data_IF_401785504757
#
_entry.id   IF_401785504757
#
_cell.length_a   1.000
_cell.length_b   1.000
_cell.length_c   1.000
_cell.angle_alpha   90.00
_cell.angle_beta   90.00
_cell.angle_gamma   90.00
#
_symmetry.space_group_name_H-M   'P 1'
#
loop_
_entity.id
_entity.type
_entity.pdbx_description
1 polymer ?
#
# COMPACT_ATOMS: atom_id res chain seq x y z
N UNK A 1 13.15 -12.42 11.57
CA UNK A 1 12.97 -13.00 10.75
C UNK A 1 12.78 -14.33 10.99
N UNK A 2 11.10 -14.38 10.21
CA UNK A 2 11.13 -16.26 10.80
C UNK A 2 11.04 -17.05 9.66
N UNK A 3 11.22 -18.36 9.55
CA UNK A 3 12.32 -19.24 9.04
C UNK A 3 10.91 -19.51 7.55
N UNK A 4 11.43 -19.04 6.50
CA UNK A 4 10.42 -19.48 5.06
C UNK A 4 11.39 -21.22 4.84
N UNK A 5 10.42 -21.42 3.50
CA UNK A 5 10.66 -22.89 2.76
C UNK A 5 11.52 -22.63 2.03
N UNK A 6 12.34 -23.85 1.79
CA UNK A 6 13.62 -23.45 0.98
C UNK A 6 13.58 -22.99 -0.68
N UNK A 7 12.57 -22.98 -1.00
CA UNK A 7 11.84 -22.72 -2.14
C UNK A 7 11.29 -21.30 -2.63
N UNK A 8 11.55 -20.25 -1.55
CA UNK A 8 10.87 -18.69 -0.88
C UNK A 8 12.45 -18.35 -1.30
N UNK A 9 11.92 -16.72 -1.47
CA UNK A 9 13.64 -15.95 -1.42
C UNK A 9 12.91 -14.90 -0.52
N UNK A 10 13.91 -14.26 0.00
CA UNK A 10 13.58 -13.03 0.73
C UNK A 10 14.11 -11.38 -0.47
N UNK A 11 13.10 -10.49 -0.30
CA UNK A 11 12.45 -9.79 -1.87
C UNK A 11 13.02 -8.33 -0.93
N UNK A 12 12.94 -7.30 -1.37
CA UNK A 12 13.04 -5.73 -0.79
C UNK A 12 11.56 -5.39 -1.76
N UNK A 13 10.59 -4.23 -0.90
CA UNK A 13 9.41 -4.20 -1.80
C UNK A 13 9.86 -3.43 -2.95
N UNK A 14 10.99 -2.59 -2.98
CA UNK A 14 11.45 -1.86 -3.91
C UNK A 14 11.54 -2.68 -5.52
N UNK A 15 12.02 -4.09 -5.10
CA UNK A 15 12.25 -5.03 -6.16
C UNK A 15 11.38 -5.65 -6.92
N UNK A 16 10.12 -5.81 -5.72
CA UNK A 16 8.60 -6.05 -6.65
C UNK A 16 7.57 -5.87 -6.77
N UNK A 17 7.60 -3.88 -6.59
CA UNK A 17 6.76 -3.68 -6.78
C UNK A 17 7.44 -1.81 -7.30
N UNK A 18 6.78 -1.24 -8.42
CA UNK A 18 6.36 0.22 -8.30
C UNK A 18 6.12 0.79 -7.03
N UNK A 19 7.12 1.70 -6.53
CA UNK A 19 6.06 2.69 -5.91
C UNK A 19 6.19 4.06 -5.77
N UNK A 20 5.28 4.63 -5.64
CA UNK A 20 5.12 6.12 -5.41
C UNK A 20 4.47 6.60 -4.52
N UNK A 21 4.92 7.61 -3.72
CA UNK A 21 3.78 8.51 -3.16
C UNK A 21 2.98 9.46 -3.51
N UNK A 22 1.71 10.06 -2.56
CA UNK A 22 0.84 10.81 -2.96
C UNK A 22 1.50 12.30 -3.25
N UNK A 23 0.61 13.54 -3.39
CA UNK A 23 0.93 14.86 -3.51
C UNK A 23 0.86 15.56 -2.07
N UNK A 24 1.57 16.13 -1.84
CA UNK A 24 2.06 16.87 -0.80
C UNK A 24 0.76 17.92 -0.67
N UNK A 25 -0.07 18.21 0.55
CA UNK A 25 -1.14 19.20 0.71
C UNK A 25 -0.65 20.89 0.20
N UNK A 26 -0.95 21.51 -0.43
CA UNK A 26 -0.41 22.85 -0.78
C UNK A 26 -1.65 23.93 -1.07
N UNK A 27 -2.10 24.87 -0.31
CA UNK A 27 -3.55 25.11 -0.40
C UNK A 27 -3.31 26.29 -1.02
N UNK A 28 -2.17 26.78 -1.19
CA UNK A 28 -1.90 28.00 -2.40
C UNK A 28 -1.28 27.61 -3.64
N UNK A 29 -1.30 26.19 -4.16
CA UNK A 29 -0.85 25.49 -5.74
C UNK A 29 -2.31 25.58 -6.52
N UNK A 30 -2.78 26.36 -7.09
CA UNK A 30 -4.09 26.66 -8.28
C UNK A 30 -3.75 26.41 -9.20
N UNK A 31 -2.63 25.35 -9.68
CA UNK A 31 -2.47 24.96 -11.10
C UNK A 31 -2.98 23.93 -11.23
N UNK A 32 -3.11 23.77 -12.72
CA UNK A 32 -3.71 22.15 -13.30
C UNK A 32 -5.21 22.18 -12.95
N UNK A 33 -5.68 21.25 -13.07
CA UNK A 33 -6.82 20.76 -12.56
C UNK A 33 -7.47 20.06 -11.48
N UNK A 34 -8.78 20.29 -10.84
CA UNK A 34 -9.01 19.57 -9.58
C UNK A 34 -9.54 18.39 -9.18
N UNK A 35 -8.91 17.24 -8.53
CA UNK A 35 -9.74 16.08 -8.45
C UNK A 35 -9.60 15.92 -7.00
N UNK A 36 -10.83 15.15 -6.51
CA UNK A 36 -10.95 14.56 -5.60
C UNK A 36 -9.43 13.32 -5.41
N UNK A 37 -9.34 13.81 -4.01
CA UNK A 37 -8.57 12.83 -3.25
C UNK A 37 -8.73 11.99 -2.11
N UNK A 38 -7.46 11.00 -1.42
CA UNK A 38 -8.19 10.50 -0.69
C UNK A 38 -6.62 10.45 0.14
N UNK A 39 -6.72 10.85 1.99
CA UNK A 39 -5.98 10.55 2.87
C UNK A 39 -5.82 10.01 3.27
N UNK A 40 -5.09 9.72 4.63
CA UNK A 40 -4.74 8.28 5.83
C UNK A 40 -6.44 8.46 6.66
N UNK A 41 -7.26 9.00 6.34
CA UNK A 41 -8.24 8.64 7.03
C UNK A 41 -9.30 7.79 6.11
N UNK A 42 -9.00 7.96 5.02
CA UNK A 42 -10.05 7.19 3.64
C UNK A 42 -9.71 5.90 3.99
N UNK A 43 -8.59 5.61 4.11
CA UNK A 43 -8.00 3.76 3.83
C UNK A 43 -8.15 3.18 5.55
N UNK A 44 -8.52 2.09 5.07
CA UNK A 44 -8.79 1.06 6.16
C UNK A 44 -8.34 -0.38 5.93
N UNK A 45 -8.51 -1.35 6.54
CA UNK A 45 -7.97 -2.40 6.22
C UNK A 45 -9.06 -3.13 5.17
N UNK A 46 -8.50 -3.32 4.08
CA UNK A 46 -9.42 -3.87 2.81
C UNK A 46 -10.54 -2.74 2.61
N UNK A 47 -10.67 -1.62 2.99
CA UNK A 47 -11.88 -0.62 2.56
C UNK A 47 -11.40 0.68 2.42
N UNK A 48 -12.42 1.33 2.06
CA UNK A 48 -12.00 2.68 2.23
C UNK A 48 -13.64 3.59 2.28
N UNK A 49 -13.41 4.65 2.73
CA UNK A 49 -14.71 5.67 3.22
C UNK A 49 -14.00 6.95 2.24
N UNK A 50 -15.31 6.64 0.78
CA UNK A 50 -15.26 7.81 -0.10
C UNK A 50 -16.36 8.67 -0.20
N UNK A 51 -16.97 9.21 1.47
CA UNK A 51 -17.71 9.83 1.54
C UNK A 51 -17.31 11.07 1.67
N UNK A 52 -17.57 12.67 1.13
CA UNK A 52 -16.69 13.42 0.93
C UNK A 52 -15.47 14.07 0.95
N UNK A 53 -15.25 13.29 0.04
CA UNK A 53 -13.91 13.74 -0.59
C UNK A 53 -13.50 15.06 -0.90
N UNK A 54 -11.86 15.48 -0.23
CA UNK A 54 -11.34 16.52 -0.34
C UNK A 54 -10.96 16.92 -1.65
N UNK A 55 -10.41 17.91 -2.54
CA UNK A 55 -10.21 18.05 -3.49
C UNK A 55 -8.88 19.35 -3.71
N UNK A 56 -8.12 18.68 -4.34
CA UNK A 56 -6.95 20.02 -4.36
C UNK A 56 -6.17 19.62 -5.94
N UNK A 57 -5.75 20.78 -6.55
CA UNK A 57 -5.14 21.04 -7.96
C UNK A 57 -4.32 19.98 -7.61
N UNK A 58 -4.54 19.24 -9.05
CA UNK A 58 -2.57 18.44 -9.98
C UNK A 58 -2.44 19.38 -11.21
N UNK A 59 -1.40 19.05 -11.89
CA UNK A 59 -0.92 19.30 -12.45
C UNK A 59 -0.78 18.14 -13.38
N UNK A 60 -0.85 17.77 -14.86
CA UNK A 60 -0.80 16.51 -15.69
C UNK A 60 0.39 15.86 -15.73
N UNK A 61 1.62 16.26 -15.01
CA UNK A 61 2.87 15.11 -14.77
C UNK A 61 2.59 15.18 -13.20
N UNK A 62 1.69 15.43 -12.64
CA UNK A 62 1.83 14.51 -10.98
C UNK A 62 0.62 13.33 -11.20
N UNK A 63 -0.04 13.53 -12.31
CA UNK A 63 -1.54 12.65 -12.26
C UNK A 63 -1.23 11.17 -12.55
N UNK A 64 0.09 10.81 -13.36
CA UNK A 64 0.19 9.25 -12.96
C UNK A 64 1.16 9.21 -11.52
N UNK A 65 1.97 9.64 -11.41
CA UNK A 65 2.80 9.57 -9.80
C UNK A 65 1.69 9.05 -8.09
N UNK A 66 0.46 10.30 -8.59
CA UNK A 66 -0.22 10.55 -7.71
C UNK A 66 -1.30 9.58 -7.51
N UNK A 67 -1.68 9.31 -8.84
CA UNK A 67 -2.72 8.11 -8.52
C UNK A 67 -3.00 6.98 -8.16
N UNK A 68 -3.68 6.35 -7.56
CA UNK A 68 -3.63 4.76 -7.26
C UNK A 68 -5.03 4.27 -8.94
N UNK A 69 -4.69 3.45 -9.26
CA UNK A 69 -5.33 2.78 -10.13
C UNK A 69 -5.46 1.11 -9.58
N UNK A 70 -6.51 0.51 -10.16
CA UNK A 70 -7.12 -0.66 -10.03
C UNK A 70 -5.86 -2.04 -9.88
N UNK A 71 -5.90 -2.55 -8.61
CA UNK A 71 -4.46 -2.99 -8.54
C UNK A 71 -3.74 -2.52 -7.46
N UNK A 72 -3.53 -1.33 -7.39
CA UNK A 72 -2.46 -0.73 -6.70
C UNK A 72 -2.70 -1.35 -5.03
N UNK A 73 -1.52 -1.46 -4.00
CA UNK A 73 -1.92 -1.62 -3.07
C UNK A 73 -1.07 -0.43 -1.78
N UNK A 74 -2.52 0.41 -1.42
CA UNK A 74 -1.94 1.38 -0.74
C UNK A 74 -1.87 1.21 0.72
N UNK A 75 -0.42 1.86 1.21
CA UNK A 75 0.14 1.43 2.47
C UNK A 75 0.22 3.27 3.13
N UNK A 76 -0.42 2.95 3.98
CA UNK A 76 0.00 4.12 5.18
C UNK A 76 1.51 4.70 6.08
N UNK A 77 1.75 5.79 5.57
CA UNK A 77 3.47 5.98 6.33
C UNK A 77 2.80 6.47 7.43
N UNK A 78 1.49 7.02 8.02
CA UNK A 78 1.06 8.03 9.25
C UNK A 78 -0.34 7.22 9.40
N UNK A 79 -0.58 7.87 11.26
CA UNK A 79 -1.73 7.42 11.70
C UNK A 79 -1.92 5.97 12.20
N UNK A 80 -2.28 4.99 11.50
CA UNK A 80 -2.47 3.95 11.78
C UNK A 80 -0.99 2.84 11.15
N UNK A 81 0.18 2.87 11.12
CA UNK A 81 1.22 3.23 10.34
C UNK A 81 1.20 1.61 9.56
N UNK A 82 1.54 1.19 8.53
CA UNK A 82 1.54 -0.01 7.94
C UNK A 82 0.18 -0.56 7.67
N UNK A 83 -0.95 0.30 7.91
CA UNK A 83 -2.31 -0.25 7.43
C UNK A 83 -2.20 -0.01 5.80
N UNK A 84 -2.94 -1.15 5.49
CA UNK A 84 -3.04 -1.38 3.97
C UNK A 84 -4.82 -1.67 3.36
N UNK A 85 -4.51 -1.32 2.15
CA UNK A 85 -6.24 -1.65 1.49
C UNK A 85 -5.57 -1.84 -0.12
N UNK A 86 -6.23 -2.72 -0.89
CA UNK A 86 -6.24 -2.88 -2.93
C UNK A 86 -7.38 -1.69 -2.92
N UNK A 87 -6.28 -1.18 -3.54
CA UNK A 87 -7.74 -0.25 -4.93
C UNK A 87 -8.25 -1.26 -6.01
N UNK A 88 -9.52 -1.34 -5.65
CA UNK A 88 -10.44 -2.76 -6.38
C UNK A 88 -11.65 -1.57 -7.42
N UNK A 89 -11.13 -0.46 -7.46
CA UNK A 89 -12.32 -0.30 -8.46
C UNK A 89 -11.89 0.90 -9.99
N UNK A 90 -12.82 0.76 -10.55
CA UNK A 90 -12.51 0.63 -12.10
C UNK A 90 -12.48 1.95 -12.45
N UNK A 91 -11.89 3.33 -11.58
CA UNK A 91 -11.50 4.66 -11.86
C UNK A 91 -10.70 4.60 -10.83
N UNK A 92 -9.36 5.69 -11.15
CA UNK A 92 -8.31 6.32 -10.37
C UNK A 92 -8.83 7.26 -9.69
N UNK A 93 -8.16 7.06 -8.45
CA UNK A 93 -8.43 7.72 -7.37
C UNK A 93 -6.89 8.47 -7.05
N UNK A 94 -6.98 10.33 -6.62
CA UNK A 94 -5.74 10.95 -6.18
C UNK A 94 -5.57 10.02 -4.69
N UNK A 95 -3.99 10.43 -4.62
CA UNK A 95 -3.81 9.95 -3.23
C UNK A 95 -2.68 11.29 -2.32
N UNK A 96 -2.95 11.31 -0.92
CA UNK A 96 -2.20 12.18 -0.34
C UNK A 96 -0.77 11.88 -0.17
N UNK A 97 0.26 12.43 0.05
CA UNK A 97 1.68 12.30 0.53
C UNK A 97 1.77 11.45 1.61
N UNK A 98 1.18 11.13 2.52
CA UNK A 98 1.39 10.31 3.44
C UNK A 98 0.44 8.45 3.49
N UNK A 99 0.53 8.25 2.02
CA UNK A 99 -0.20 7.06 1.31
C UNK A 99 1.22 6.54 0.24
N UNK A 100 1.70 5.55 0.30
CA UNK A 100 2.37 5.05 -0.65
C UNK A 100 1.29 4.29 -0.98
N UNK A 101 1.80 4.37 -2.59
CA UNK A 101 0.88 3.69 -3.62
C UNK A 101 2.24 2.25 -4.16
N UNK A 102 2.03 0.64 -4.18
CA UNK A 102 2.71 -0.04 -4.12
C UNK A 102 2.23 -0.38 -5.39
N UNK A 103 2.54 -0.76 -6.73
CA UNK A 103 2.40 -1.17 -8.26
C UNK A 103 2.84 -2.08 -7.81
N UNK A 104 2.33 -3.48 -8.37
CA UNK A 104 3.03 -5.09 -8.57
C UNK A 104 3.48 -5.02 -9.77
N UNK A 105 4.98 -5.93 -9.92
CA UNK A 105 5.33 -6.16 -11.38
C UNK A 105 4.35 -7.62 -11.43
N UNK A 106 4.65 -7.66 -12.77
CA UNK A 106 4.11 -9.07 -13.28
C UNK A 106 4.35 -10.12 -12.42
N UNK A 107 3.61 -11.11 -12.20
CA UNK A 107 3.98 -12.25 -11.10
C UNK A 107 3.69 -11.90 -9.74
N UNK A 108 3.33 -10.92 -9.13
CA UNK A 108 3.29 -10.57 -7.99
C UNK A 108 1.51 -10.40 -7.35
N UNK A 109 1.44 -11.35 -6.77
CA UNK A 109 -0.19 -11.57 -5.86
C UNK A 109 -0.35 -10.02 -5.24
N UNK A 110 -0.69 -9.06 -5.57
CA UNK A 110 -1.01 -8.18 -4.38
C UNK A 110 -1.75 -8.47 -2.99
N UNK A 111 -2.59 -9.56 -3.20
CA UNK A 111 -3.48 -9.70 -2.09
C UNK A 111 -2.67 -10.73 -1.33
N UNK A 112 -1.58 -11.07 -1.81
CA UNK A 112 -0.32 -12.50 -0.71
C UNK A 112 0.08 -10.83 -0.08
N UNK A 113 0.54 -9.82 -0.65
CA UNK A 113 1.49 -8.49 0.25
C UNK A 113 0.70 -7.72 1.11
N UNK A 114 -0.54 -7.42 0.57
CA UNK A 114 -1.78 -7.33 1.74
C UNK A 114 -2.04 -7.90 3.14
N UNK A 115 -1.49 -8.83 2.93
CA UNK A 115 -1.64 -10.27 3.95
C UNK A 115 -0.72 -9.74 4.67
N UNK A 116 0.77 -10.21 3.94
CA UNK A 116 2.28 -9.32 5.08
C UNK A 116 2.10 -8.26 5.20
N UNK A 117 1.53 -7.06 4.94
CA UNK A 117 1.42 -6.00 5.47
C UNK A 117 0.25 -5.97 6.93
N UNK A 118 -0.74 -6.94 6.70
CA UNK A 118 -1.04 -7.28 7.56
C UNK A 118 -0.64 -7.97 9.28
N UNK A 119 0.33 -9.22 8.74
CA UNK A 119 1.14 -10.30 9.89
C UNK A 119 2.42 -9.03 10.09
N UNK A 120 2.73 -8.64 9.43
CA UNK A 120 3.65 -7.15 10.21
C UNK A 120 3.35 -6.41 11.02
N UNK A 121 2.15 -6.03 10.67
CA UNK A 121 1.46 -4.68 11.48
C UNK A 121 1.00 -5.86 13.03
N UNK A 122 0.13 -6.81 12.66
CA UNK A 122 0.02 -7.47 13.95
C UNK A 122 1.12 -8.22 14.27
N UNK A 123 2.58 -8.34 14.12
CA UNK A 123 3.61 -8.52 14.91
C UNK A 123 4.51 -7.46 15.16
N UNK A 124 4.36 -6.13 15.38
CA UNK A 124 4.77 -5.38 15.30
C UNK A 124 6.36 -5.07 14.46
N UNK A 125 6.15 -5.83 13.19
CA UNK A 125 7.48 -5.98 12.85
C UNK A 125 7.86 -5.26 11.83
N UNK A 126 6.81 -3.63 11.54
CA UNK A 126 6.52 -2.18 10.83
C UNK A 126 7.62 -1.68 11.38
N UNK A 127 7.09 -1.44 12.75
CA UNK A 127 7.47 -0.18 13.68
C UNK A 127 8.65 -0.02 14.41
N UNK A 128 9.40 -1.47 13.89
CA UNK A 128 10.25 -1.73 14.96
C UNK A 128 10.74 -1.81 16.08
N UNK A 129 11.54 -2.13 16.76
CA UNK A 129 11.51 -2.17 18.60
C UNK A 129 12.89 -1.48 18.07
N UNK A 130 12.29 0.18 18.64
CA UNK A 130 12.82 1.08 18.64
C UNK A 130 12.01 2.48 19.29
N UNK A 131 12.58 3.07 19.90
CA UNK A 131 12.00 4.65 20.70
C UNK A 131 12.13 5.52 19.56
N UNK A 132 10.92 5.95 19.31
CA UNK A 132 11.09 7.37 18.26
C UNK A 132 10.95 7.08 16.71
N UNK A 133 9.69 5.81 16.06
CA UNK A 133 9.08 5.54 14.82
C UNK A 133 8.48 6.14 14.60
N UNK A 134 9.11 7.69 13.82
CA UNK A 134 7.59 9.07 13.10
C UNK A 134 7.37 8.38 11.65
N UNK A 135 6.71 6.71 11.59
CA UNK A 135 6.36 7.13 10.17
C UNK A 135 6.95 5.86 9.20
N UNK A 136 6.43 5.89 8.47
CA UNK A 136 7.00 4.63 7.46
C UNK A 136 7.22 5.17 6.31
N UNK A 137 8.60 6.01 6.58
CA UNK A 137 8.66 6.85 5.15
C UNK A 137 9.07 5.82 3.82
N UNK A 138 8.67 6.66 2.90
CA UNK A 138 9.46 5.71 1.46
C UNK A 138 10.47 4.73 1.43
N UNK A 139 11.83 5.54 1.85
CA UNK A 139 12.93 4.89 1.97
C UNK A 139 13.04 3.69 3.14
N UNK A 140 12.02 3.30 4.12
CA UNK A 140 11.65 2.84 5.06
C UNK A 140 10.99 1.50 4.49
N UNK A 141 9.64 1.76 3.50
CA UNK A 141 8.66 0.72 2.76
C UNK A 141 9.87 0.35 1.34
N UNK A 142 10.31 0.85 0.78
CA UNK A 142 11.65 0.23 -0.05
C UNK A 142 12.28 -0.47 0.15
N UNK A 143 12.60 -0.48 1.57
CA UNK A 143 13.83 -1.51 2.22
C UNK A 143 12.93 -2.17 2.97
N UNK A 144 11.68 -2.58 2.75
CA UNK A 144 11.20 -3.75 3.90
C UNK A 144 11.31 -5.33 3.09
N UNK A 145 11.68 -5.89 4.34
CA UNK A 145 12.05 -7.11 3.53
C UNK A 145 11.05 -8.21 3.88
N UNK A 146 10.72 -8.57 2.61
CA UNK A 146 9.52 -9.68 2.47
C UNK A 146 9.76 -10.81 2.02
N UNK A 147 9.01 -12.15 2.33
CA UNK A 147 8.87 -13.11 1.95
C UNK A 147 8.50 -13.44 -0.24
N UNK A 148 9.23 -13.71 -0.85
CA UNK A 148 9.00 -14.12 -2.32
C UNK A 148 8.18 -15.45 -2.78
N UNK A 149 7.70 -15.84 -2.22
CA UNK A 149 7.45 -17.26 -3.13
C UNK A 149 6.89 -17.24 -4.22
N UNK A 150 7.34 -18.80 -4.93
CA UNK A 150 6.55 -18.48 -6.45
C UNK A 150 4.74 -18.25 -6.48
N UNK A 151 4.40 -17.95 -7.60
CA UNK A 151 3.20 -17.21 -7.65
C UNK A 151 2.02 -17.98 -7.62
N UNK A 152 2.29 -19.12 -7.84
CA UNK A 152 1.50 -20.19 -7.82
C UNK A 152 1.24 -20.43 -6.10
N UNK A 153 1.99 -20.33 -5.13
CA UNK A 153 2.44 -20.65 -3.75
C UNK A 153 1.41 -19.32 -3.55
N UNK A 154 1.74 -17.83 -3.96
CA UNK A 154 0.59 -16.79 -3.33
C UNK A 154 -0.61 -17.09 -3.74
N UNK A 155 -0.75 -17.75 -4.68
CA UNK A 155 -2.08 -17.73 -5.00
C UNK A 155 -3.08 -18.96 -3.79
N UNK A 156 -2.48 -19.79 -3.66
CA UNK A 156 -2.34 -20.50 -2.81
C UNK A 156 -2.99 -20.00 -1.26
N UNK A 157 -1.86 -19.55 -0.83
CA UNK A 157 -2.04 -18.91 0.49
C UNK A 157 -3.35 -18.24 0.47
N UNK A 158 -3.62 -17.11 -0.33
CA UNK A 158 -4.49 -16.27 -0.56
C UNK A 158 -5.44 -16.74 -0.57
N UNK A 159 -5.66 -18.18 -1.75
CA UNK A 159 -7.16 -18.95 -1.42
C UNK A 159 -7.28 -19.53 -0.04
N UNK A 160 -6.56 -20.38 0.54
CA UNK A 160 -6.59 -20.60 1.72
C UNK A 160 -6.91 -19.84 2.84
N UNK A 161 -6.17 -18.72 2.93
CA UNK A 161 -6.84 -17.53 4.13
C UNK A 161 -8.42 -16.70 3.94
N UNK A 162 -8.58 -16.80 2.41
CA UNK A 162 -9.87 -16.22 1.74
C UNK A 162 -10.94 -17.49 2.52
N UNK A 163 -10.72 -18.59 2.20
CA UNK A 163 -11.33 -19.85 3.13
C UNK A 163 -12.05 -19.91 4.23
N UNK A 164 -10.48 -19.42 5.43
CA UNK A 164 -10.94 -19.24 6.42
C UNK A 164 -11.21 -17.93 6.91
N UNK A 165 -11.07 -16.72 6.53
CA UNK A 165 -12.23 -15.49 6.51
C UNK A 165 -13.35 -15.73 6.47
N UNK A 166 -14.24 -16.41 5.35
CA UNK A 166 -15.06 -17.18 5.08
C UNK A 166 -16.15 -17.39 6.17
N UNK A 167 -15.78 -18.51 7.30
CA UNK A 167 -15.96 -19.28 8.06
C UNK A 167 -16.32 -18.61 9.24
N UNK A 168 -16.06 -17.23 9.29
CA UNK A 168 -15.75 -16.48 10.19
C UNK A 168 -16.99 -15.26 10.13
#
# INVERSE_FOLDING_TARGET
MFNIPGEWEWAYIKDIFIHSAGKALNSSDTEGKRYHYITTSNVYWNSFILDNLKTMYYKDNEIEKCSATKGDLLVLEGGDIGRAAIWNFDYDIRIQNHIHRLRPYKGVNVKFYYLIFFLYKASNSIEGRGIGLQGLSANKIKSLIVPLPPYNEQCKIVSKVNKIFALV
#
